data_IF_863181112868
#
_entry.id   IF_863181112868
#
_cell.length_a   1.000
_cell.length_b   1.000
_cell.length_c   1.000
_cell.angle_alpha   90.00
_cell.angle_beta   90.00
_cell.angle_gamma   90.00
#
_symmetry.space_group_name_H-M   'P 1'
#
loop_
_entity.id
_entity.type
_entity.pdbx_description
1 polymer ?
#
# COMPACT_ATOMS: atom_id res chain seq x y z
N UNK A 1 -12.98 -9.99 3.18
CA UNK A 1 -12.49 -8.90 2.86
C UNK A 1 -10.74 -9.14 2.42
N UNK A 2 -9.60 -9.69 2.99
CA UNK A 2 -8.64 -10.00 2.78
C UNK A 2 -8.47 -10.40 1.25
N UNK A 3 -8.77 -11.47 0.58
CA UNK A 3 -8.42 -11.93 -0.87
C UNK A 3 -9.26 -10.96 -2.16
N UNK A 4 -9.99 -10.40 -1.74
CA UNK A 4 -10.83 -9.27 -2.82
C UNK A 4 -9.41 -8.44 -2.76
N UNK A 5 -8.99 -7.90 -1.99
CA UNK A 5 -7.82 -6.23 -1.84
C UNK A 5 -6.73 -7.35 -2.46
N UNK A 6 -6.06 -8.56 -2.10
CA UNK A 6 -5.21 -9.18 -2.66
C UNK A 6 -5.50 -9.21 -3.94
N UNK A 7 -6.07 -9.16 -4.67
CA UNK A 7 -6.91 -9.86 -5.93
C UNK A 7 -7.02 -8.26 -6.77
N UNK A 8 -7.28 -6.75 -5.95
CA UNK A 8 -7.52 -5.87 -6.60
C UNK A 8 -5.77 -5.72 -6.40
N UNK A 9 -4.96 -5.40 -6.02
CA UNK A 9 -3.00 -5.22 -5.94
C UNK A 9 -3.23 -5.97 -7.47
N UNK A 10 -2.84 -7.68 -7.42
CA UNK A 10 -2.87 -8.33 -8.53
C UNK A 10 -3.06 -7.26 -10.16
N UNK A 11 -4.77 -7.17 -9.76
CA UNK A 11 -5.29 -6.25 -11.18
C UNK A 11 -4.80 -4.60 -11.37
N UNK A 12 -3.94 -4.28 -10.62
CA UNK A 12 -3.44 -3.20 -10.40
C UNK A 12 -2.04 -3.14 -11.28
N UNK A 13 -1.06 -4.35 -11.50
CA UNK A 13 0.00 -4.30 -11.93
C UNK A 13 -0.02 -6.12 -12.89
N UNK A 14 -1.17 -5.83 -13.82
CA UNK A 14 -1.36 -6.63 -14.71
C UNK A 14 0.40 -6.96 -15.72
N UNK A 15 0.54 -5.83 -15.34
CA UNK A 15 2.09 -6.43 -16.97
C UNK A 15 3.30 -6.90 -15.44
N UNK A 16 3.41 -6.62 -14.52
CA UNK A 16 4.53 -7.45 -12.81
C UNK A 16 4.08 -8.61 -13.46
N UNK A 17 2.91 -9.12 -13.42
CA UNK A 17 2.96 -11.01 -13.18
C UNK A 17 2.18 -11.45 -15.02
N UNK A 18 3.03 -11.43 -15.86
CA UNK A 18 2.45 -12.22 -17.15
C UNK A 18 2.00 -13.44 -16.92
N UNK A 19 2.37 -14.24 -16.57
CA UNK A 19 1.52 -15.44 -15.95
C UNK A 19 0.39 -15.79 -15.32
N UNK A 20 -0.05 -14.90 -14.74
CA UNK A 20 -1.64 -15.01 -14.18
C UNK A 20 -2.59 -14.61 -15.24
N UNK A 21 -3.70 -15.16 -15.22
CA UNK A 21 -4.79 -15.11 -15.97
C UNK A 21 -5.52 -13.69 -15.73
N UNK A 22 -5.86 -12.91 -16.14
CA UNK A 22 -6.19 -11.17 -15.48
C UNK A 22 -8.16 -12.12 -15.78
N UNK A 23 -7.90 -13.06 -16.69
CA UNK A 23 -9.60 -13.15 -16.34
C UNK A 23 -10.46 -13.59 -15.33
N UNK A 24 -9.31 -14.75 -14.80
CA UNK A 24 -9.80 -15.43 -13.77
C UNK A 24 -9.50 -14.00 -12.48
N UNK A 25 -8.67 -13.14 -12.58
CA UNK A 25 -8.29 -11.73 -11.52
C UNK A 25 -10.16 -11.26 -11.37
N UNK A 26 -9.94 -10.91 -12.59
CA UNK A 26 -11.40 -9.80 -12.68
C UNK A 26 -12.96 -10.89 -12.41
N UNK A 27 -13.03 -12.09 -12.51
CA UNK A 27 -14.13 -12.93 -12.55
C UNK A 27 -14.10 -13.49 -10.98
N UNK A 28 -12.80 -13.15 -10.62
CA UNK A 28 -12.96 -13.97 -8.53
C UNK A 28 -13.18 -12.17 -8.13
N UNK A 29 -12.81 -11.37 -8.42
CA UNK A 29 -13.11 -10.01 -8.02
C UNK A 29 -14.85 -9.82 -8.40
N UNK A 30 -15.01 -9.97 -9.50
CA UNK A 30 -16.14 -9.98 -9.44
C UNK A 30 -17.26 -10.76 -8.72
N UNK A 31 -17.09 -12.02 -8.53
CA UNK A 31 -17.69 -12.65 -7.30
C UNK A 31 -17.82 -12.00 -5.73
N UNK A 32 -16.54 -12.46 -5.62
CA UNK A 32 -16.11 -12.16 -4.36
C UNK A 32 -17.12 -10.17 -3.81
N UNK A 33 -16.97 -9.61 -4.78
CA UNK A 33 -17.19 -7.77 -5.14
C UNK A 33 -18.70 -7.92 -4.64
N UNK A 34 -19.42 -9.02 -5.33
CA UNK A 34 -20.93 -9.04 -5.08
C UNK A 34 -21.27 -9.32 -4.04
N UNK A 35 -21.05 -10.61 -3.17
CA UNK A 35 -20.81 -11.57 -1.95
C UNK A 35 -20.85 -10.20 -0.72
N UNK A 36 -19.66 -9.17 -0.97
CA UNK A 36 -19.43 -7.93 -0.14
C UNK A 36 -19.94 -6.93 -0.23
N UNK A 37 -20.97 -6.78 -1.10
CA UNK A 37 -21.66 -5.86 -1.36
C UNK A 37 -20.82 -4.74 -2.56
N UNK A 38 -20.12 -5.08 -2.64
CA UNK A 38 -19.12 -3.77 -3.30
C UNK A 38 -19.42 -3.99 -5.03
N UNK A 39 -20.51 -3.47 -4.94
CA UNK A 39 -21.81 -4.17 -6.75
C UNK A 39 -20.78 -2.90 -7.82
N UNK A 40 -20.63 -1.83 -7.46
CA UNK A 40 -19.69 -0.96 -8.18
C UNK A 40 -18.74 -1.77 -8.83
N UNK A 41 -17.76 -2.09 -7.67
CA UNK A 41 -16.17 -2.62 -7.98
C UNK A 41 -16.66 -4.42 -8.68
N UNK A 42 -17.87 -4.82 -8.60
CA UNK A 42 -18.39 -6.36 -9.41
C UNK A 42 -18.42 -5.78 -10.40
N UNK A 43 -19.53 -5.00 -11.05
CA UNK A 43 -19.70 -4.42 -12.58
C UNK A 43 -18.36 -4.12 -13.02
N UNK A 44 -17.62 -3.36 -12.52
CA UNK A 44 -16.05 -2.68 -13.12
C UNK A 44 -15.50 -4.03 -13.53
N UNK A 45 -15.65 -5.01 -12.34
CA UNK A 45 -14.67 -5.93 -13.22
C UNK A 45 -15.16 -6.98 -14.52
N UNK A 46 -16.76 -7.50 -14.47
CA UNK A 46 -17.37 -7.67 -15.26
C UNK A 46 -17.17 -7.04 -16.71
N UNK A 47 -17.21 -5.99 -16.40
CA UNK A 47 -16.98 -4.80 -18.32
C UNK A 47 -15.27 -5.25 -18.39
N UNK A 48 -14.68 -5.07 -17.32
CA UNK A 48 -12.87 -5.36 -17.62
C UNK A 48 -13.02 -6.88 -18.38
N UNK A 49 -13.71 -7.38 -18.19
CA UNK A 49 -13.65 -9.07 -18.86
C UNK A 49 -13.76 -9.17 -20.06
N UNK A 50 -14.67 -7.77 -20.50
CA UNK A 50 -15.13 -8.12 -22.15
C UNK A 50 -14.71 -7.69 -22.89
N UNK A 51 -13.00 -7.03 -22.12
CA UNK A 51 -12.17 -6.48 -23.33
C UNK A 51 -10.84 -7.68 -23.18
N UNK A 52 -11.19 -8.92 -22.08
CA UNK A 52 -9.86 -9.43 -22.48
C UNK A 52 -10.61 -10.89 -23.71
N UNK A 53 -9.51 -11.82 -24.02
CA UNK A 53 -9.62 -13.05 -24.73
C UNK A 53 -9.94 -13.78 -23.66
N UNK A 54 -11.08 -14.72 -23.35
CA UNK A 54 -11.41 -15.74 -22.14
C UNK A 54 -11.90 -16.71 -22.92
N UNK A 55 -11.66 -18.03 -22.08
CA UNK A 55 -11.64 -19.37 -22.32
C UNK A 55 -13.17 -19.77 -22.60
N UNK A 56 -13.53 -20.53 -23.36
CA UNK A 56 -15.33 -20.41 -23.75
C UNK A 56 -15.94 -21.57 -22.47
N UNK A 57 -15.20 -22.02 -21.70
CA UNK A 57 -15.90 -22.43 -20.44
C UNK A 57 -16.17 -21.82 -19.22
N UNK A 58 -15.60 -20.62 -18.79
CA UNK A 58 -15.58 -19.15 -18.88
C UNK A 58 -17.04 -18.75 -18.44
N UNK A 59 -18.01 -18.56 -19.88
CA UNK A 59 -18.85 -17.58 -20.30
C UNK A 59 -19.94 -17.84 -20.12
N UNK A 60 -20.56 -18.92 -19.68
CA UNK A 60 -21.60 -19.02 -19.31
C UNK A 60 -21.60 -18.91 -17.48
N UNK A 61 -20.26 -19.07 -17.28
CA UNK A 61 -20.19 -18.36 -15.27
C UNK A 61 -20.50 -16.82 -15.58
N UNK A 62 -19.78 -16.62 -16.47
CA UNK A 62 -19.76 -14.83 -16.25
C UNK A 62 -21.50 -14.05 -16.74
N UNK A 63 -21.66 -14.78 -17.80
CA UNK A 63 -23.10 -14.59 -17.89
C UNK A 63 -23.71 -14.62 -16.88
N UNK A 64 -24.02 -15.45 -16.11
CA UNK A 64 -24.93 -15.94 -14.94
C UNK A 64 -24.31 -14.61 -13.74
N UNK A 65 -23.39 -14.47 -14.11
CA UNK A 65 -22.76 -13.33 -12.70
C UNK A 65 -23.07 -11.78 -13.51
N UNK A 66 -23.01 -11.52 -14.54
CA UNK A 66 -23.62 -10.39 -15.52
C UNK A 66 -25.08 -10.25 -15.39
N UNK A 67 -25.62 -11.01 -15.13
CA UNK A 67 -27.12 -11.27 -14.86
C UNK A 67 -27.41 -11.06 -13.14
N UNK A 68 -26.43 -11.58 -12.39
CA UNK A 68 -27.20 -11.36 -10.76
C UNK A 68 -26.90 -9.79 -10.59
N UNK A 69 -26.10 -9.74 -11.03
CA UNK A 69 -24.98 -8.01 -10.65
C UNK A 69 -26.32 -6.67 -11.22
N UNK A 70 -26.89 -7.21 -12.00
CA UNK A 70 -28.05 -6.14 -12.94
C UNK A 70 -29.09 -5.55 -11.77
N UNK A 71 -29.54 -6.55 -11.02
CA UNK A 71 -30.83 -6.48 -10.07
C UNK A 71 -29.79 -5.66 -8.83
N UNK A 72 -28.60 -5.22 -8.80
CA UNK A 72 -28.15 -4.98 -7.23
C UNK A 72 -28.17 -3.23 -7.24
N UNK A 73 -27.68 -2.56 -6.10
CA UNK A 73 -27.22 -1.10 -6.10
C UNK A 73 -26.21 -0.56 -7.26
N UNK A 74 -26.03 0.49 -7.92
CA UNK A 74 -25.10 1.00 -8.29
C UNK A 74 -23.50 1.45 -8.02
N UNK A 75 -23.68 1.53 -6.69
CA UNK A 75 -22.90 1.95 -5.63
C UNK A 75 -22.06 0.77 -5.23
N UNK A 76 -20.91 0.82 -4.04
CA UNK A 76 -20.67 -0.21 -3.00
C UNK A 76 -21.22 0.32 -1.97
N UNK A 77 -21.05 -0.66 -1.06
CA UNK A 77 -21.46 0.05 0.64
C UNK A 77 -20.05 1.07 1.19
N UNK A 78 -20.31 1.91 1.78
CA UNK A 78 -20.03 3.00 1.89
C UNK A 78 -18.79 2.85 2.64
N UNK A 79 -18.86 1.70 3.69
CA UNK A 79 -18.02 0.51 4.64
C UNK A 79 -16.78 0.26 4.14
N UNK A 80 -17.08 -0.48 2.76
CA UNK A 80 -16.01 -0.79 2.26
C UNK A 80 -14.58 -0.02 2.02
N UNK A 81 -15.09 1.40 1.57
CA UNK A 81 -13.84 2.38 1.07
C UNK A 81 -13.44 2.82 1.30
N UNK A 82 -11.77 2.28 1.17
CA UNK A 82 -10.77 2.47 2.31
C UNK A 82 -10.08 4.05 2.16
N UNK A 83 -10.07 4.83 3.47
CA UNK A 83 -9.75 6.08 3.69
C UNK A 83 -8.64 6.47 3.46
N UNK A 84 -8.03 7.31 2.54
CA UNK A 84 -6.63 7.93 2.14
C UNK A 84 -6.27 8.28 3.88
N UNK A 85 -4.98 7.83 4.63
CA UNK A 85 -4.29 8.29 5.88
C UNK A 85 -3.86 9.80 5.53
N UNK A 86 -3.35 10.27 4.31
CA UNK A 86 -2.93 12.03 4.26
C UNK A 86 -4.14 13.19 4.37
N UNK A 87 -5.24 12.98 3.22
CA UNK A 87 -6.34 13.29 2.92
C UNK A 87 -8.07 13.14 4.16
N UNK A 88 -8.08 12.25 4.60
CA UNK A 88 -9.21 11.18 4.98
C UNK A 88 -10.60 11.10 4.48
N UNK A 89 -10.09 11.58 3.24
CA UNK A 89 -11.40 11.75 2.27
C UNK A 89 -11.10 9.93 1.50
N UNK A 90 -12.04 9.20 1.82
CA UNK A 90 -12.82 7.66 0.99
C UNK A 90 -12.17 7.55 -0.56
N UNK A 91 -11.56 6.57 -0.97
CA UNK A 91 -11.65 6.19 -2.38
C UNK A 91 -12.57 4.88 -2.61
N UNK A 92 -12.99 4.88 -3.98
CA UNK A 92 -13.62 3.99 -4.44
C UNK A 92 -12.97 3.05 -4.44
N UNK A 93 -13.87 1.79 -4.76
CA UNK A 93 -12.52 0.35 -4.97
C UNK A 93 -12.03 -0.12 -6.56
N UNK A 94 -12.41 0.36 -7.36
CA UNK A 94 -12.39 0.11 -8.35
C UNK A 94 -10.62 1.09 -8.92
N UNK A 95 -10.30 1.81 -7.84
CA UNK A 95 -8.98 2.70 -8.37
C UNK A 95 -7.96 2.03 -7.10
N UNK A 96 -6.71 2.24 -8.40
CA UNK A 96 -5.40 1.71 -7.87
C UNK A 96 -4.55 2.30 -6.99
N UNK A 97 -3.50 2.34 -6.59
CA UNK A 97 -2.01 3.01 -6.00
C UNK A 97 -2.49 3.95 -5.73
N UNK A 98 -3.41 4.91 -6.48
CA UNK A 98 -3.17 6.50 -5.98
C UNK A 98 -4.66 7.00 -5.37
N UNK A 99 -4.33 7.85 -4.79
CA UNK A 99 -5.93 8.45 -4.00
C UNK A 99 -6.19 9.25 -5.07
N UNK A 100 -7.96 9.52 -5.40
CA UNK A 100 -8.13 10.22 -6.40
C UNK A 100 -8.69 11.82 -5.99
N UNK A 101 -8.23 12.19 -4.64
CA UNK A 101 -8.72 13.24 -4.19
C UNK A 101 -7.18 14.04 -3.67
N UNK A 102 -6.04 13.29 -3.48
CA UNK A 102 -4.68 14.58 -2.88
C UNK A 102 -3.53 13.69 -4.15
N UNK A 103 -4.25 12.66 -4.46
CA UNK A 103 -2.77 12.09 -5.16
C UNK A 103 -1.62 11.36 -4.92
N UNK A 104 -1.55 11.36 -3.64
CA UNK A 104 -0.61 10.78 -3.01
C UNK A 104 -0.78 8.81 -3.04
N UNK A 105 0.53 8.09 -3.69
CA UNK A 105 0.54 6.87 -3.75
C UNK A 105 0.26 5.84 -2.36
N UNK A 106 -1.11 4.72 -2.76
CA UNK A 106 -0.72 4.28 -1.27
C UNK A 106 0.17 2.83 -1.26
N UNK A 107 1.17 2.79 0.26
CA UNK A 107 1.90 1.67 -0.10
C UNK A 107 0.88 0.46 1.00
N UNK A 108 1.22 -0.80 0.25
CA UNK A 108 0.67 -1.74 0.56
C UNK A 108 1.21 -2.36 2.12
N UNK A 109 0.37 -3.18 2.85
CA UNK A 109 1.29 -4.06 3.60
C UNK A 109 1.53 -5.34 2.80
N UNK A 110 2.39 -6.21 2.39
CA UNK A 110 2.30 -7.32 1.88
C UNK A 110 1.95 -8.55 2.49
N UNK A 111 1.64 -8.83 3.83
CA UNK A 111 0.71 -9.73 4.52
C UNK A 111 -0.80 -9.25 4.41
N UNK A 112 -1.41 -8.53 4.50
CA UNK A 112 -2.69 -8.60 4.62
C UNK A 112 -3.46 -7.72 3.07
N UNK A 113 -2.62 -6.88 2.58
CA UNK A 113 -2.70 -6.10 1.35
C UNK A 113 -3.58 -4.83 1.52
N UNK A 114 -3.63 -4.55 2.74
CA UNK A 114 -4.48 -3.12 3.23
C UNK A 114 -3.27 -2.62 2.99
N UNK A 115 -4.09 -0.76 2.76
CA UNK A 115 -3.09 0.33 3.07
C UNK A 115 -2.60 0.69 4.26
N UNK A 116 -1.19 0.80 3.74
CA UNK A 116 -0.38 1.11 5.56
C UNK A 116 -0.64 2.77 5.85
N UNK A 117 -0.63 3.37 6.60
CA UNK A 117 -0.42 4.75 6.75
C UNK A 117 0.80 5.39 6.94
N UNK A 118 1.71 4.71 5.52
CA UNK A 118 2.56 6.07 5.47
C UNK A 118 2.68 6.10 3.89
N UNK A 119 3.65 7.43 3.62
CA UNK A 119 3.46 7.68 2.54
C UNK A 119 4.83 8.27 1.87
N UNK A 120 5.41 8.55 1.13
CA UNK A 120 6.91 8.49 0.58
C UNK A 120 6.61 9.99 0.52
N UNK A 121 7.93 10.85 0.48
CA UNK A 121 8.44 11.72 0.77
C UNK A 121 9.49 12.05 0.18
N UNK A 122 10.17 12.97 -0.62
CA UNK A 122 11.47 13.52 -1.33
C UNK A 122 12.14 14.52 -0.87
N UNK A 123 13.90 14.35 -1.00
CA UNK A 123 14.55 15.11 -0.12
C UNK A 123 15.25 15.93 -1.43
N UNK A 124 15.24 17.27 -1.01
CA UNK A 124 16.04 18.65 -1.80
C UNK A 124 16.99 18.03 -2.12
N UNK A 125 17.37 18.81 -3.75
CA UNK A 125 18.83 18.36 -4.56
C UNK A 125 19.77 18.91 -3.38
N UNK A 126 21.06 18.33 -3.90
CA UNK A 126 22.36 19.05 -2.83
C UNK A 126 22.43 18.59 -1.22
N UNK A 127 21.42 17.62 -0.56
CA UNK A 127 21.53 16.93 0.61
C UNK A 127 22.24 15.62 0.17
N UNK A 128 23.09 15.11 0.88
CA UNK A 128 23.64 13.71 0.23
C UNK A 128 23.02 12.62 1.48
N UNK A 129 22.49 11.31 1.37
CA UNK A 129 22.30 10.28 1.91
C UNK A 129 22.31 9.96 3.28
N UNK A 130 23.83 10.42 3.59
CA UNK A 130 24.38 10.62 4.98
C UNK A 130 23.63 11.55 5.50
N UNK A 131 23.80 12.97 5.07
CA UNK A 131 23.49 13.63 5.89
C UNK A 131 21.94 13.93 6.51
N UNK A 132 21.14 13.48 5.09
CA UNK A 132 19.78 13.65 5.74
C UNK A 132 19.18 12.36 6.74
N UNK A 133 20.48 11.10 6.48
CA UNK A 133 19.60 10.33 7.92
C UNK A 133 20.29 10.53 9.10
N UNK A 134 21.68 11.50 9.06
CA UNK A 134 21.72 12.39 10.46
C UNK A 134 21.06 13.08 11.28
N UNK A 135 20.45 14.06 9.75
CA UNK A 135 19.36 14.95 10.46
C UNK A 135 18.04 14.38 10.75
N UNK A 136 17.72 13.45 10.36
CA UNK A 136 16.36 12.54 10.52
C UNK A 136 16.42 11.92 11.87
N UNK A 137 17.56 11.07 12.49
CA UNK A 137 17.56 10.41 13.54
C UNK A 137 18.32 11.09 14.48
N UNK A 138 18.49 12.45 14.50
CA UNK A 138 18.74 13.87 15.21
C UNK A 138 17.86 14.20 16.12
N UNK A 139 17.50 14.65 17.51
CA UNK A 139 16.41 15.33 18.06
C UNK A 139 15.99 16.60 17.56
N UNK A 140 15.03 16.71 17.03
CA UNK A 140 14.19 17.80 16.58
C UNK A 140 14.56 19.14 17.46
N UNK A 141 14.30 20.33 17.13
CA UNK A 141 14.61 21.32 18.28
C UNK A 141 13.97 21.61 18.65
N UNK A 142 13.65 21.50 20.20
CA UNK A 142 12.46 21.98 21.29
C UNK A 142 11.64 23.45 20.85
N UNK A 143 12.28 24.41 19.92
CA UNK A 143 11.69 25.07 19.97
C UNK A 143 10.49 25.65 19.13
N UNK A 144 10.19 24.07 17.95
CA UNK A 144 9.73 24.15 16.92
C UNK A 144 8.40 22.79 17.14
N UNK A 145 7.33 23.12 16.89
CA UNK A 145 6.23 22.21 16.54
C UNK A 145 7.09 21.05 15.49
N UNK A 146 6.62 19.99 15.44
CA UNK A 146 6.88 18.72 14.97
C UNK A 146 6.17 18.49 13.47
N UNK A 147 6.64 18.53 12.24
CA UNK A 147 6.06 18.55 10.98
C UNK A 147 5.50 17.39 10.35
N UNK A 148 4.52 17.76 9.87
CA UNK A 148 4.36 16.60 8.79
C UNK A 148 4.41 17.01 7.43
N UNK A 149 5.01 16.17 7.01
CA UNK A 149 5.53 16.81 5.48
C UNK A 149 4.00 16.93 4.76
N UNK A 150 2.90 15.93 5.16
CA UNK A 150 2.08 16.05 3.55
C UNK A 150 0.55 17.35 4.46
N UNK A 151 0.93 17.72 5.62
CA UNK A 151 -0.11 19.02 5.60
C UNK A 151 0.01 19.96 4.25
N UNK A 152 -1.11 20.26 4.10
CA UNK A 152 -1.64 21.09 3.03
C UNK A 152 -1.08 21.16 1.70
N UNK A 153 -0.63 19.82 1.55
CA UNK A 153 -0.56 19.70 -0.14
C UNK A 153 -1.24 19.88 -1.05
N UNK A 154 -1.11 20.27 -2.78
CA UNK A 154 -1.95 20.22 -3.67
C UNK A 154 -2.05 19.07 -4.09
N UNK A 155 -2.85 18.58 -5.05
CA UNK A 155 -3.41 17.36 -5.44
C UNK A 155 -2.31 17.18 -6.46
N UNK A 156 -1.49 15.76 -6.22
CA UNK A 156 -0.65 15.45 -7.03
C UNK A 156 0.96 15.81 -6.52
N UNK A 157 1.13 17.00 -5.83
CA UNK A 157 2.10 17.44 -5.14
C UNK A 157 3.03 16.32 -4.24
N UNK A 158 4.53 16.50 -4.53
CA UNK A 158 5.27 15.01 -3.82
C UNK A 158 6.19 16.54 -2.79
N UNK A 159 6.07 16.31 -1.81
CA UNK A 159 6.27 16.84 -0.45
C UNK A 159 8.11 17.06 -0.72
N UNK A 160 9.03 17.70 -0.78
CA UNK A 160 10.41 17.91 -1.15
C UNK A 160 10.88 18.72 -0.04
N UNK A 161 11.27 18.08 1.20
CA UNK A 161 11.69 18.76 2.40
C UNK A 161 13.29 18.79 2.08
N UNK A 162 13.86 20.29 2.62
CA UNK A 162 15.11 20.53 2.45
C UNK A 162 15.83 20.65 4.06
N UNK A 163 16.83 20.77 4.51
CA UNK A 163 17.27 20.25 5.60
C UNK A 163 16.89 20.98 7.03
N UNK A 164 16.33 22.06 6.75
CA UNK A 164 15.24 22.78 7.87
C UNK A 164 14.12 22.14 8.23
N UNK A 165 13.28 21.53 6.96
CA UNK A 165 12.32 20.65 7.12
C UNK A 165 12.53 19.10 7.63
N UNK A 166 13.59 18.59 7.51
CA UNK A 166 13.95 17.73 7.51
C UNK A 166 14.21 17.57 9.49
N UNK A 167 15.18 18.61 9.59
CA UNK A 167 14.77 19.01 11.54
C UNK A 167 14.21 18.60 12.40
N UNK A 168 13.21 19.07 11.49
CA UNK A 168 11.64 19.26 12.18
C UNK A 168 11.02 18.00 12.26
N UNK A 169 11.28 17.02 11.79
CA UNK A 169 10.53 15.68 11.71
C UNK A 169 10.70 15.14 13.00
N UNK A 170 9.87 14.41 13.04
CA UNK A 170 9.95 13.42 14.42
C UNK A 170 10.51 12.28 13.84
N UNK A 171 11.51 11.86 13.94
CA UNK A 171 12.74 10.84 13.38
C UNK A 171 11.80 9.28 13.68
N UNK A 172 11.36 9.33 15.05
CA UNK A 172 10.74 8.25 15.26
C UNK A 172 9.21 7.85 14.24
N UNK A 173 8.70 8.60 13.70
CA UNK A 173 7.99 8.45 12.65
C UNK A 173 8.29 8.52 10.99
N UNK A 174 9.62 8.72 10.66
CA UNK A 174 10.53 8.32 9.50
C UNK A 174 10.80 7.06 9.56
N UNK A 175 10.87 6.13 8.38
CA UNK A 175 11.58 5.04 7.36
C UNK A 175 12.33 5.49 6.42
N UNK A 176 13.74 4.52 6.75
CA UNK A 176 14.20 4.67 5.37
C UNK A 176 14.52 3.53 4.75
N UNK A 177 14.62 3.58 3.60
CA UNK A 177 15.26 2.41 3.39
C UNK A 177 16.67 2.21 2.67
N UNK A 178 16.87 0.70 2.70
CA UNK A 178 18.76 0.82 2.65
C UNK A 178 18.72 1.00 1.06
N UNK A 179 19.94 1.14 0.74
CA UNK A 179 20.18 0.91 -0.65
C UNK A 179 20.64 -0.28 -1.26
N UNK A 180 19.36 -0.67 -1.77
CA UNK A 180 19.23 -2.65 -2.81
C UNK A 180 20.31 -2.46 -3.85
N UNK A 181 21.24 -2.82 -4.53
CA UNK A 181 22.07 -2.38 -5.56
C UNK A 181 21.87 -1.04 -6.10
N UNK A 182 20.99 -0.79 -6.79
CA UNK A 182 20.85 0.29 -7.82
C UNK A 182 19.84 0.83 -7.40
N UNK A 183 18.91 0.75 -6.34
CA UNK A 183 18.03 1.22 -5.75
C UNK A 183 17.91 2.38 -5.06
N UNK A 184 17.28 3.63 -5.19
CA UNK A 184 18.11 4.97 -4.49
C UNK A 184 16.96 4.78 -3.22
N UNK A 185 17.89 5.57 -2.16
CA UNK A 185 17.33 5.66 -1.08
C UNK A 185 15.80 6.67 -1.23
N UNK A 186 15.26 5.74 -0.53
CA UNK A 186 13.16 5.77 -0.17
C UNK A 186 13.10 6.47 1.44
N UNK A 187 12.42 7.39 1.49
CA UNK A 187 11.93 8.24 2.63
C UNK A 187 10.83 8.37 2.99
N UNK A 188 9.89 7.41 4.19
CA UNK A 188 8.77 7.28 4.04
C UNK A 188 8.20 7.80 5.37
N UNK A 189 7.04 8.57 5.42
CA UNK A 189 6.84 8.62 6.78
C UNK A 189 5.40 8.16 7.24
N UNK A 190 5.43 7.93 8.90
CA UNK A 190 3.76 7.82 9.36
C UNK A 190 3.07 8.64 9.32
N UNK A 191 2.08 8.67 9.30
CA UNK A 191 0.98 9.75 8.96
C UNK A 191 0.29 9.37 10.14
N UNK A 192 -0.52 8.29 10.97
CA UNK A 192 -0.50 7.70 12.03
C UNK A 192 0.35 7.21 12.72
N UNK A 193 1.24 7.61 13.96
CA UNK A 193 2.03 7.18 14.64
C UNK A 193 1.19 6.37 15.89
N UNK A 194 -0.25 6.13 15.94
CA UNK A 194 -1.13 4.92 16.46
C UNK A 194 -0.99 3.91 15.82
N UNK A 195 -0.98 3.55 14.56
CA UNK A 195 -0.43 2.24 13.81
C UNK A 195 0.58 2.06 13.58
N UNK A 196 1.63 0.92 14.25
CA UNK A 196 3.10 0.92 13.75
C UNK A 196 2.81 -0.13 12.97
N UNK A 197 4.26 0.21 12.14
CA UNK A 197 4.74 -0.56 11.02
C UNK A 197 6.31 -0.53 11.31
N UNK A 198 6.50 -1.49 10.62
CA UNK A 198 7.86 -2.32 10.13
C UNK A 198 7.97 -2.33 8.80
N UNK A 199 9.87 -2.13 8.56
CA UNK A 199 9.97 -2.40 7.25
C UNK A 199 10.88 -3.25 7.41
N UNK A 200 11.22 -4.20 6.22
CA UNK A 200 12.14 -5.69 6.44
C UNK A 200 13.54 -5.02 5.89
N UNK A 201 14.70 -5.02 6.80
CA UNK A 201 16.01 -4.48 6.57
C UNK A 201 16.54 -4.93 4.83
N UNK A 202 15.81 -6.14 4.55
CA UNK A 202 16.09 -6.68 2.97
C UNK A 202 15.72 -6.17 1.86
N UNK A 203 14.66 -6.37 1.97
CA UNK A 203 13.82 -5.98 0.87
C UNK A 203 13.53 -4.58 1.18
N UNK A 204 13.06 -3.91 1.94
CA UNK A 204 12.32 -2.81 2.47
C UNK A 204 11.13 -2.55 2.23
N UNK A 205 10.48 -3.81 1.98
CA UNK A 205 8.97 -3.64 1.81
C UNK A 205 8.31 -3.50 3.54
N UNK A 206 7.62 -2.44 3.40
CA UNK A 206 6.57 -2.01 4.89
C UNK A 206 5.78 -2.98 5.37
N UNK A 207 5.24 -3.22 6.32
CA UNK A 207 4.04 -3.96 6.74
C UNK A 207 3.33 -3.30 8.25
N UNK A 208 2.66 -3.86 8.66
CA UNK A 208 1.78 -3.12 9.89
C UNK A 208 3.31 -4.68 11.20
N UNK A 209 3.42 -3.75 11.90
CA UNK A 209 4.12 -4.13 13.34
C UNK A 209 3.48 -5.70 13.68
N UNK A 210 2.64 -5.64 13.89
CA UNK A 210 2.06 -6.82 14.23
C UNK A 210 2.48 -8.08 13.52
N UNK A 211 1.69 -7.68 12.37
CA UNK A 211 1.50 -8.60 11.70
C UNK A 211 2.64 -9.15 11.00
N UNK A 212 3.70 -8.36 10.71
CA UNK A 212 5.26 -8.81 9.84
C UNK A 212 6.00 -9.60 11.29
N UNK A 213 6.17 -9.28 12.74
CA UNK A 213 6.46 -9.92 14.08
C UNK A 213 5.66 -11.17 14.16
N UNK A 214 4.60 -10.96 14.15
CA UNK A 214 3.84 -12.48 14.39
C UNK A 214 3.94 -13.59 13.21
N UNK A 215 4.16 -13.13 11.81
CA UNK A 215 5.04 -14.09 10.72
C UNK A 215 6.01 -14.48 10.77
N UNK A 216 7.16 -13.39 11.50
CA UNK A 216 8.94 -13.72 11.65
C UNK A 216 8.31 -14.75 12.77
N UNK A 217 7.70 -14.86 13.96
CA UNK A 217 7.45 -15.64 15.07
C UNK A 217 7.58 -16.91 14.36
N UNK A 218 6.66 -17.24 13.11
CA UNK A 218 5.84 -18.60 13.09
C UNK A 218 7.14 -19.36 12.13
N UNK A 219 7.78 -18.26 11.38
CA UNK A 219 8.24 -18.90 9.91
C UNK A 219 9.68 -18.45 10.06
N UNK A 220 10.52 -17.75 10.89
CA UNK A 220 11.82 -16.94 11.23
C UNK A 220 11.95 -16.26 10.03
N UNK A 221 11.44 -16.12 8.86
CA UNK A 221 11.42 -15.19 7.85
C UNK A 221 10.03 -14.40 7.18
N UNK A 222 11.20 -13.05 6.57
CA UNK A 222 10.24 -12.03 5.87
C UNK A 222 8.89 -13.10 5.17
N UNK A 223 7.62 -12.18 5.07
CA UNK A 223 6.44 -12.48 4.42
C UNK A 223 7.08 -12.40 3.23
N UNK A 224 7.75 -11.03 2.58
CA UNK A 224 7.42 -10.77 1.00
C UNK A 224 8.94 -11.49 0.80
N UNK A 225 10.53 -11.31 0.94
CA UNK A 225 11.55 -11.87 0.23
C UNK A 225 11.89 -13.29 0.95
N UNK A 226 11.78 -13.69 2.18
CA UNK A 226 11.48 -14.88 2.87
C UNK A 226 13.12 -14.94 3.31
N UNK A 227 13.91 -13.72 3.42
CA UNK A 227 15.18 -14.06 4.08
C UNK A 227 14.79 -14.13 5.23
N UNK A 228 15.60 -15.06 6.11
CA UNK A 228 16.02 -14.84 7.57
C UNK A 228 15.95 -14.01 8.13
N UNK A 229 15.30 -13.04 9.02
CA UNK A 229 16.23 -11.91 10.39
C UNK A 229 16.94 -13.18 11.53
N UNK A 230 18.19 -12.52 10.91
CA UNK A 230 19.05 -12.90 12.07
C UNK A 230 19.12 -11.85 13.37
N UNK A 231 18.12 -12.16 13.98
CA UNK A 231 18.29 -11.55 15.11
C UNK A 231 19.37 -11.34 16.30
N UNK A 232 20.32 -10.12 16.13
CA UNK A 232 21.04 -10.15 16.79
C UNK A 232 20.23 -10.29 18.34
N UNK A 233 21.28 -11.59 18.74
CA UNK A 233 21.38 -11.57 19.99
C UNK A 233 19.88 -12.12 20.67
N UNK A 234 19.23 -13.92 20.50
CA UNK A 234 18.57 -14.36 20.93
C UNK A 234 19.15 -15.88 21.00
N UNK A 235 20.31 -16.37 21.84
CA UNK A 235 20.80 -18.05 22.12
C UNK A 235 19.65 -18.30 22.81
N UNK A 236 18.41 -19.09 22.49
CA UNK A 236 17.50 -20.18 23.04
C UNK A 236 18.60 -21.21 23.38
N UNK A 237 19.29 -21.12 24.35
CA UNK A 237 19.97 -22.31 24.45
C UNK A 237 18.64 -24.28 24.82
#
# INVERSE_FOLDING_TARGET
MLFCTRARFIAAYPSALPLVSMGIVYFFIANVAQEMGAFKLARSSLEKLKTLSLHSNMQRAIDVATLKIRSKKISDDPSLNPKCFVCGLSNGLDKGKTCLHCGTESINCFVSFENLPVAEFWIAEGIEEKEARIVIESEPPLTHNSLNPFDKLRKGEKPRLDKDKLARLDGSRVLISTKIGSFPVRYFFNIIPTISVSMCPECNHIFHSDDYEMHLLSTGKCPFCRFGVKTKGVIIN
#
